data_IF_429694381430
#
_entry.id   IF_429694381430
#
_cell.length_a   1.000
_cell.length_b   1.000
_cell.length_c   1.000
_cell.angle_alpha   90.00
_cell.angle_beta   90.00
_cell.angle_gamma   90.00
#
_symmetry.space_group_name_H-M   'P 1'
#
loop_
_entity.id
_entity.type
_entity.pdbx_description
1 polymer ?
#
# COMPACT_ATOMS: atom_id res chain seq x y z
N UNK A 1 -0.88 -5.81 20.41
CA UNK A 1 -0.54 -4.42 19.19
C UNK A 1 -1.11 -3.88 18.65
N UNK A 2 -1.50 -2.76 17.95
CA UNK A 2 -2.08 -2.75 17.04
C UNK A 2 -1.50 -3.00 15.87
N UNK A 3 -2.53 -3.69 15.69
CA UNK A 3 -2.49 -4.70 14.17
C UNK A 3 -3.02 -3.91 13.08
N UNK A 4 -3.00 -2.29 13.00
CA UNK A 4 -3.41 -1.74 11.84
C UNK A 4 -2.46 -0.59 11.78
N UNK A 5 -2.12 -0.16 10.40
CA UNK A 5 -1.39 1.28 10.00
C UNK A 5 -1.97 1.99 9.36
N UNK A 6 -2.18 3.35 9.28
CA UNK A 6 -3.01 4.35 8.43
C UNK A 6 -2.51 4.36 7.06
N UNK A 7 -2.97 4.80 6.06
CA UNK A 7 -2.21 5.20 4.55
C UNK A 7 -1.40 6.67 4.87
N UNK A 8 -1.77 7.58 5.62
CA UNK A 8 -0.59 8.60 6.31
C UNK A 8 0.90 7.93 6.85
N UNK A 9 0.42 6.77 7.71
CA UNK A 9 1.99 6.33 8.60
C UNK A 9 2.59 5.09 7.44
N UNK A 10 1.46 4.62 6.51
CA UNK A 10 2.36 4.09 5.41
C UNK A 10 3.14 4.72 4.34
N UNK A 11 2.76 6.25 4.57
CA UNK A 11 3.28 6.74 3.07
C UNK A 11 4.23 7.53 3.68
N UNK A 12 4.36 8.02 4.28
CA UNK A 12 5.49 8.27 5.50
C UNK A 12 6.99 7.21 5.73
N UNK A 13 6.43 6.29 5.61
CA UNK A 13 7.60 5.37 5.70
C UNK A 13 8.58 5.31 4.24
N UNK A 14 9.78 4.63 4.87
CA UNK A 14 10.88 4.54 3.66
C UNK A 14 10.29 3.50 2.67
N UNK A 15 10.86 3.13 1.51
CA UNK A 15 10.61 2.45 0.11
C UNK A 15 10.81 1.13 0.53
N UNK A 16 11.36 0.49 1.26
CA UNK A 16 11.83 -0.73 1.83
C UNK A 16 10.98 -0.67 2.97
N UNK A 17 10.97 -0.47 3.91
CA UNK A 17 9.74 -0.69 5.19
C UNK A 17 8.12 -0.50 4.59
N UNK A 18 8.05 0.40 3.61
CA UNK A 18 6.24 0.61 3.15
C UNK A 18 6.42 -1.04 2.23
N UNK A 19 7.45 -1.22 1.63
CA UNK A 19 7.01 -2.45 0.88
C UNK A 19 6.97 -3.64 1.88
N UNK A 20 7.67 -3.89 2.89
CA UNK A 20 7.34 -4.89 4.05
C UNK A 20 6.28 -4.73 4.71
N UNK A 21 5.28 -3.10 4.78
CA UNK A 21 4.14 -3.48 5.85
C UNK A 21 2.88 -4.14 4.87
N UNK A 22 3.65 -3.00 3.46
CA UNK A 22 2.30 -3.87 2.18
C UNK A 22 2.13 -5.20 2.52
N UNK A 23 3.54 -6.21 2.04
CA UNK A 23 3.75 -7.33 2.10
C UNK A 23 3.22 -8.22 3.22
N UNK A 24 2.83 -7.69 4.34
CA UNK A 24 2.40 -7.86 6.19
C UNK A 24 0.65 -7.69 5.45
N UNK A 25 0.16 -6.57 5.09
CA UNK A 25 -0.87 -6.42 4.78
C UNK A 25 -1.35 -7.54 3.92
N UNK A 26 -0.90 -7.75 2.62
CA UNK A 26 -1.39 -8.63 1.78
C UNK A 26 -1.62 -9.78 2.67
N UNK A 27 -0.78 -10.18 3.41
CA UNK A 27 -0.83 -11.81 4.05
C UNK A 27 -1.88 -11.66 5.32
N UNK A 28 -2.17 -10.30 5.56
CA UNK A 28 -3.45 -10.44 6.76
C UNK A 28 -2.92 -10.34 8.14
N UNK A 29 -1.67 -10.08 7.98
CA UNK A 29 -0.84 -9.72 9.23
C UNK A 29 -0.67 -8.24 9.55
N UNK A 30 -1.51 -7.29 9.09
CA UNK A 30 -1.55 -5.98 9.10
C UNK A 30 -2.59 -5.26 8.43
N UNK A 31 -3.42 -4.58 9.28
CA UNK A 31 -4.50 -3.64 8.40
C UNK A 31 -4.51 -2.67 7.92
N UNK A 32 -4.51 -2.26 6.92
CA UNK A 32 -4.64 -0.87 6.32
C UNK A 32 -5.98 0.02 6.09
N UNK A 33 -5.41 1.11 6.85
CA UNK A 33 -6.77 1.80 7.13
C UNK A 33 -6.21 2.76 6.65
N UNK A 34 -8.01 3.35 5.66
CA UNK A 34 -7.69 4.50 4.71
C UNK A 34 -9.01 5.23 5.68
N UNK A 35 -8.45 6.61 6.32
CA UNK A 35 -9.39 7.07 7.10
C UNK A 35 -9.80 6.26 8.17
N UNK A 36 -11.49 6.10 7.98
CA UNK A 36 -12.22 5.10 9.21
C UNK A 36 -12.54 3.91 8.45
N UNK A 37 -11.76 3.51 6.93
CA UNK A 37 -12.59 2.36 6.57
C UNK A 37 -10.77 1.31 6.10
N UNK A 38 -11.59 0.24 6.40
CA UNK A 38 -10.26 -0.91 6.21
C UNK A 38 -9.91 -1.03 4.46
N UNK A 39 -8.80 -1.01 4.44
CA UNK A 39 -8.61 -1.40 2.26
C UNK A 39 -8.61 -2.54 2.45
N UNK A 40 -9.87 -2.72 1.40
CA UNK A 40 -10.12 -4.66 0.75
C UNK A 40 -8.93 -5.00 0.50
N UNK A 41 -9.02 -5.85 -0.17
CA UNK A 41 -7.60 -7.35 -0.31
C UNK A 41 -7.37 -6.68 -1.87
N UNK A 42 -8.52 -5.36 -2.39
CA UNK A 42 -8.12 -5.59 -4.08
C UNK A 42 -7.63 -4.52 -4.17
N UNK A 43 -7.72 -3.83 -3.41
CA UNK A 43 -7.25 -2.31 -3.00
C UNK A 43 -5.69 -2.41 -2.78
N UNK A 44 -5.55 -3.40 -1.99
CA UNK A 44 -4.49 -3.60 -1.54
C UNK A 44 -3.39 -4.16 -2.64
N UNK A 45 -3.95 -5.12 -3.18
CA UNK A 45 -3.05 -5.94 -4.53
C UNK A 45 -2.72 -4.52 -5.78
N UNK A 46 -3.91 -4.00 -5.95
CA UNK A 46 -4.11 -2.52 -6.72
C UNK A 46 -2.49 -1.84 -6.43
N UNK A 47 -2.51 -1.76 -5.11
CA UNK A 47 -1.48 -0.37 -4.39
C UNK A 47 -0.01 -1.32 -4.74
N UNK A 48 -0.42 -2.59 -4.84
CA UNK A 48 1.68 -3.21 -4.63
C UNK A 48 1.44 -3.65 -6.31
N UNK A 49 0.93 -3.59 -7.33
CA UNK A 49 1.16 -3.38 -8.71
C UNK A 49 1.46 -2.14 -9.03
N UNK A 50 0.77 -0.99 -8.67
CA UNK A 50 1.06 0.21 -9.06
C UNK A 50 2.36 0.70 -8.72
N UNK A 51 2.73 0.22 -7.08
CA UNK A 51 4.29 0.25 -6.70
C UNK A 51 5.37 -0.42 -7.73
N UNK A 52 5.24 -1.68 -8.03
CA UNK A 52 5.69 -2.44 -8.48
C UNK A 52 6.15 -2.16 -10.55
N UNK A 53 5.07 -1.69 -10.70
CA UNK A 53 5.08 -0.99 -11.63
C UNK A 53 6.04 0.89 -11.94
N UNK A 54 6.05 1.35 -10.59
CA UNK A 54 7.03 2.78 -10.46
C UNK A 54 8.47 2.08 -10.14
N UNK A 55 8.64 0.81 -9.71
CA UNK A 55 9.84 0.35 -9.03
C UNK A 55 10.45 0.00 -10.41
N UNK A 56 9.67 -0.50 -11.29
CA UNK A 56 10.44 -1.37 -12.96
C UNK A 56 10.45 -0.03 -13.77
N UNK A 57 10.10 1.07 -13.33
CA UNK A 57 10.29 2.14 -14.33
C UNK A 57 9.16 2.62 -15.30
N UNK A 58 7.90 1.49 -14.94
CA UNK A 58 6.94 1.70 -15.97
C UNK A 58 6.19 3.15 -15.19
N UNK A 59 6.26 4.06 -16.04
CA UNK A 59 4.97 4.58 -15.42
C UNK A 59 3.42 4.74 -15.04
N UNK A 60 3.28 4.64 -13.91
CA UNK A 60 1.78 4.28 -13.74
C UNK A 60 0.41 5.98 -14.66
N UNK A 61 0.17 5.49 -15.81
CA UNK A 61 -0.31 6.48 -16.76
C UNK A 61 -1.01 7.54 -15.43
N UNK A 62 -0.99 8.50 -15.59
CA UNK A 62 -1.45 9.75 -15.60
C UNK A 62 -2.29 9.51 -16.52
N UNK A 63 -3.66 9.19 -15.47
CA UNK A 63 -4.87 9.71 -16.43
C UNK A 63 -5.20 10.72 -16.50
N UNK A 64 -4.17 11.50 -17.19
CA UNK A 64 -5.30 13.17 -18.01
C UNK A 64 -6.34 12.69 -18.00
N UNK A 65 -7.97 13.17 -17.05
CA UNK A 65 -8.97 13.35 -17.67
C UNK A 65 -9.45 14.37 -18.95
#
# INVERSE_FOLDING_TARGET
>A
MNEAITFEELAEMNLFEGIAALSLIRRGDLTLRVGDRTAGRAQVEKMMKDLLRVLEGRDPMVMTA
#
